data_IF_541268805268
#
_entry.id   IF_541268805268
#
_cell.length_a   1.000
_cell.length_b   1.000
_cell.length_c   1.000
_cell.angle_alpha   90.00
_cell.angle_beta   90.00
_cell.angle_gamma   90.00
#
_symmetry.space_group_name_H-M   'P 1'
#
loop_
_entity.id
_entity.type
_entity.pdbx_description
1 polymer ?
#
# COMPACT_ATOMS: atom_id res chain seq x y z
N UNK A 1 11.49 27.88 -54.85
CA UNK A 1 11.03 26.43 -54.77
C UNK A 1 12.28 26.46 -53.57
N UNK A 2 11.44 26.33 -52.69
CA UNK A 2 12.39 25.09 -51.23
C UNK A 2 11.40 23.59 -51.28
N UNK A 3 12.30 23.03 -51.33
CA UNK A 3 12.13 21.60 -51.26
C UNK A 3 12.51 20.81 -50.03
N UNK A 4 11.68 19.98 -48.66
CA UNK A 4 12.15 19.60 -48.25
C UNK A 4 11.81 17.99 -47.55
N UNK A 5 11.94 17.21 -46.88
CA UNK A 5 11.74 16.11 -47.44
C UNK A 5 10.75 15.72 -46.31
N UNK A 6 9.96 14.60 -46.73
CA UNK A 6 8.60 14.21 -45.82
C UNK A 6 9.27 13.63 -44.40
N UNK A 7 9.02 14.03 -43.40
CA UNK A 7 8.86 13.41 -41.87
C UNK A 7 8.58 12.16 -42.37
N UNK A 8 8.91 10.98 -41.67
CA UNK A 8 8.83 9.58 -41.21
C UNK A 8 7.61 9.89 -39.99
N UNK A 9 6.61 9.65 -40.43
CA UNK A 9 5.36 9.28 -38.82
C UNK A 9 6.07 7.54 -37.85
N UNK A 10 6.70 7.89 -37.09
CA UNK A 10 7.00 7.51 -36.17
C UNK A 10 5.79 6.85 -35.27
N UNK A 11 4.89 5.70 -35.57
CA UNK A 11 3.70 4.81 -34.78
C UNK A 11 4.31 4.44 -33.43
N UNK A 12 3.48 5.83 -32.54
CA UNK A 12 3.31 5.62 -31.04
C UNK A 12 3.18 4.34 -30.97
N UNK A 13 3.15 3.50 -29.66
CA UNK A 13 2.44 1.89 -29.64
C UNK A 13 1.15 2.79 -29.22
N UNK A 14 0.30 1.40 -29.23
CA UNK A 14 -1.00 1.25 -28.89
C UNK A 14 -1.15 1.32 -27.30
N UNK A 15 -2.16 2.59 -27.20
CA UNK A 15 -3.21 2.28 -25.70
C UNK A 15 -3.45 1.66 -25.29
N UNK A 16 -3.88 0.51 -25.84
CA UNK A 16 -4.36 -0.60 -25.54
C UNK A 16 -3.52 -2.07 -24.35
N UNK A 17 -2.19 -2.30 -24.87
CA UNK A 17 -1.15 -3.28 -24.07
C UNK A 17 -1.29 -2.81 -22.48
N UNK A 18 -1.10 -1.50 -22.55
CA UNK A 18 -0.86 -1.53 -20.80
C UNK A 18 -2.43 -1.65 -19.96
N UNK A 19 -3.28 -1.19 -20.53
CA UNK A 19 -4.75 -1.68 -20.19
C UNK A 19 -4.68 -2.68 -20.30
N UNK A 20 -5.04 -3.69 -21.14
CA UNK A 20 -4.78 -5.00 -20.95
C UNK A 20 -3.57 -5.32 -20.30
N UNK A 21 -2.04 -5.26 -19.54
CA UNK A 21 -1.74 -5.88 -18.38
C UNK A 21 -2.15 -5.59 -17.29
N UNK A 22 -2.76 -3.99 -17.03
CA UNK A 22 -3.45 -3.74 -15.84
C UNK A 22 -4.49 -4.83 -15.38
N UNK A 23 -5.49 -4.85 -16.73
CA UNK A 23 -6.65 -5.81 -16.16
C UNK A 23 -6.30 -7.30 -15.88
N UNK A 24 -5.04 -7.72 -16.15
CA UNK A 24 -4.70 -9.03 -16.44
C UNK A 24 -3.98 -9.34 -14.99
N UNK A 25 -3.30 -8.31 -14.28
CA UNK A 25 -2.34 -8.37 -13.33
C UNK A 25 -3.43 -8.03 -11.84
N UNK A 26 -4.33 -7.34 -12.19
CA UNK A 26 -5.65 -7.12 -11.38
C UNK A 26 -6.50 -8.58 -11.08
N UNK A 27 -6.86 -9.09 -12.35
CA UNK A 27 -7.34 -10.55 -12.75
C UNK A 27 -6.19 -11.35 -11.51
N UNK A 28 -5.51 -11.50 -12.12
CA UNK A 28 -4.64 -12.59 -11.57
C UNK A 28 -3.82 -12.85 -9.84
N UNK A 29 -3.98 -11.08 -9.22
CA UNK A 29 -3.73 -10.57 -8.13
C UNK A 29 -5.15 -11.28 -7.06
N UNK A 30 -6.44 -10.99 -7.93
CA UNK A 30 -7.71 -11.51 -7.35
C UNK A 30 -7.70 -12.74 -6.70
N UNK A 31 -7.32 -13.53 -8.38
CA UNK A 31 -7.04 -14.68 -7.97
C UNK A 31 -6.52 -15.38 -7.28
N UNK A 32 -5.22 -15.11 -7.16
CA UNK A 32 -3.81 -15.51 -6.41
C UNK A 32 -4.80 -15.59 -4.70
N UNK A 33 -5.32 -14.37 -4.23
CA UNK A 33 -5.92 -13.74 -3.33
C UNK A 33 -7.69 -15.15 -2.55
N UNK A 34 -7.92 -15.36 -3.62
CA UNK A 34 -9.24 -16.32 -3.49
C UNK A 34 -8.48 -17.47 -3.52
N UNK A 35 -6.96 -18.28 -4.09
CA UNK A 35 -6.80 -19.36 -3.48
C UNK A 35 -6.39 -19.45 -2.35
N UNK A 36 -5.36 -18.44 -1.97
CA UNK A 36 -4.64 -18.07 -0.41
C UNK A 36 -5.67 -18.17 0.35
N UNK A 37 -6.82 -17.78 0.01
CA UNK A 37 -7.97 -17.69 1.14
C UNK A 37 -9.04 -18.75 1.17
N UNK A 38 -8.90 -19.73 -0.07
CA UNK A 38 -9.32 -21.59 0.05
C UNK A 38 -8.37 -22.20 0.93
N UNK A 39 -7.54 -22.26 0.84
CA UNK A 39 -6.43 -23.02 1.34
C UNK A 39 -5.74 -22.63 2.87
N UNK A 40 -6.57 -21.16 3.18
CA UNK A 40 -6.40 -21.37 4.46
C UNK A 40 -7.81 -21.90 5.16
N UNK A 41 -8.88 -21.28 4.49
CA UNK A 41 -10.25 -22.23 5.02
C UNK A 41 -10.12 -23.76 5.27
N UNK A 42 -9.40 -24.68 4.02
CA UNK A 42 -8.91 -25.68 4.26
C UNK A 42 -8.28 -26.27 4.85
N UNK A 43 -6.77 -25.41 5.56
CA UNK A 43 -5.97 -25.72 6.36
C UNK A 43 -7.08 -25.77 8.04
N UNK A 44 -7.70 -24.47 8.21
CA UNK A 44 -8.67 -24.45 9.09
C UNK A 44 -9.80 -25.69 9.62
N UNK A 45 -9.96 -26.57 8.37
CA UNK A 45 -11.21 -27.33 8.54
C UNK A 45 -10.14 -28.35 8.34
N UNK A 46 -9.61 -28.61 8.57
CA UNK A 46 -8.91 -30.30 8.57
C UNK A 46 -8.28 -30.77 7.59
N UNK A 47 -8.03 -30.00 6.40
CA UNK A 47 -7.42 -30.48 5.05
C UNK A 47 -8.93 -30.61 3.70
N UNK A 48 -10.40 -30.27 4.42
CA UNK A 48 -11.19 -30.53 3.23
C UNK A 48 -12.40 -29.35 3.45
N UNK A 49 -12.91 -28.91 2.10
CA UNK A 49 -13.74 -27.89 2.16
C UNK A 49 -14.84 -28.58 1.44
N UNK A 50 -16.57 -28.40 2.31
CA UNK A 50 -17.35 -28.98 1.65
C UNK A 50 -18.04 -27.93 0.91
N UNK A 51 -19.02 -28.31 0.07
CA UNK A 51 -19.60 -27.71 -1.09
C UNK A 51 -20.49 -26.13 -0.88
N UNK A 52 -20.63 -26.50 0.88
CA UNK A 52 -21.47 -25.30 1.33
C UNK A 52 -20.16 -23.70 1.86
N UNK A 53 -18.85 -24.64 1.71
CA UNK A 53 -18.09 -23.99 2.31
C UNK A 53 -17.65 -23.09 1.13
N UNK A 54 -17.46 -23.72 -0.17
CA UNK A 54 -17.01 -23.13 -1.33
C UNK A 54 -18.09 -21.84 -2.14
N UNK A 55 -19.44 -22.33 -1.20
CA UNK A 55 -20.36 -21.21 -1.81
C UNK A 55 -20.40 -20.29 -1.33
N UNK A 56 -20.24 -20.32 -0.08
CA UNK A 56 -19.89 -19.32 0.96
C UNK A 56 -19.14 -18.25 0.80
N UNK A 57 -17.62 -18.68 0.32
CA UNK A 57 -16.41 -18.23 0.04
C UNK A 57 -16.81 -17.52 -0.97
N UNK A 58 -17.39 -18.19 -2.35
CA UNK A 58 -17.55 -17.60 -3.15
C UNK A 58 -18.37 -16.20 -3.67
N UNK A 59 -19.69 -16.49 -2.13
CA UNK A 59 -20.18 -15.24 -2.66
C UNK A 59 -19.74 -14.17 -1.79
N UNK A 60 -18.91 -13.86 -0.63
CA UNK A 60 -17.96 -13.43 -0.04
C UNK A 60 -17.03 -12.73 -0.85
N UNK A 61 -16.85 -14.01 -1.76
CA UNK A 61 -15.84 -13.07 -2.37
C UNK A 61 -15.79 -12.35 -3.65
N UNK A 62 -17.18 -12.62 -4.25
CA UNK A 62 -17.98 -11.88 -5.21
C UNK A 62 -18.38 -10.68 -4.75
N UNK A 63 -19.24 -10.21 -3.45
CA UNK A 63 -18.96 -8.91 -2.97
C UNK A 63 -18.11 -8.34 -2.75
N UNK A 64 -16.77 -8.68 -2.38
CA UNK A 64 -15.52 -7.76 -2.52
C UNK A 64 -15.06 -7.64 -3.45
N UNK A 65 -15.10 -8.49 -4.60
CA UNK A 65 -14.74 -8.08 -6.30
C UNK A 65 -15.89 -7.05 -6.77
N UNK A 66 -17.03 -6.62 -6.54
CA UNK A 66 -18.28 -5.84 -6.94
C UNK A 66 -17.62 -4.75 -6.30
N UNK A 67 -17.45 -4.70 -4.77
CA UNK A 67 -16.94 -3.30 -4.62
C UNK A 67 -15.79 -2.95 -4.55
N UNK A 68 -15.25 -3.76 -5.11
CA UNK A 68 -13.62 -2.96 -5.67
C UNK A 68 -13.60 -2.92 -7.22
N UNK A 69 -14.69 -3.20 -8.06
CA UNK A 69 -14.55 -3.05 -9.26
C UNK A 69 -15.10 -1.65 -9.33
N UNK A 70 -16.54 -1.52 -8.70
CA UNK A 70 -16.43 -0.12 -8.36
C UNK A 70 -15.73 1.35 -8.15
N UNK A 71 -15.00 0.73 -7.33
CA UNK A 71 -14.00 1.78 -6.74
C UNK A 71 -12.94 2.47 -8.12
N UNK A 72 -12.62 0.86 -8.66
CA UNK A 72 -11.83 1.07 -9.83
C UNK A 72 -12.29 1.51 -10.82
N UNK A 73 -13.43 1.07 -11.31
CA UNK A 73 -14.49 2.21 -12.51
C UNK A 73 -14.19 3.13 -12.69
N UNK A 74 -14.60 3.84 -11.33
CA UNK A 74 -14.67 5.46 -10.65
C UNK A 74 -13.08 5.56 -11.60
N UNK A 75 -12.03 4.96 -11.18
CA UNK A 75 -10.61 5.77 -11.70
C UNK A 75 -10.10 5.60 -12.44
N UNK A 76 -10.83 4.39 -13.47
CA UNK A 76 -10.65 4.30 -14.48
C UNK A 76 -11.19 5.25 -16.14
N UNK A 77 -12.05 6.28 -15.83
CA UNK A 77 -12.64 6.84 -17.04
C UNK A 77 -11.74 7.98 -17.35
N UNK A 78 -11.33 8.61 -16.72
CA UNK A 78 -10.09 9.72 -16.72
C UNK A 78 -8.98 9.84 -17.91
N UNK A 79 -8.97 9.00 -19.28
CA UNK A 79 -7.55 8.86 -20.09
C UNK A 79 -7.39 10.18 -20.40
N UNK A 80 -6.60 11.30 -19.56
CA UNK A 80 -5.85 12.28 -20.39
C UNK A 80 -5.32 13.15 -18.78
N UNK A 81 -5.11 12.65 -17.58
CA UNK A 81 -4.73 13.51 -16.76
C UNK A 81 -4.05 13.04 -15.63
N UNK A 82 -2.82 11.66 -15.91
CA UNK A 82 -2.35 11.55 -15.13
C UNK A 82 -1.21 12.25 -14.37
N UNK A 83 -0.89 13.25 -14.32
CA UNK A 83 0.01 13.88 -13.46
C UNK A 83 -0.50 14.98 -12.76
N UNK A 84 -2.04 15.35 -13.14
CA UNK A 84 -3.00 15.82 -12.63
C UNK A 84 -3.55 14.79 -11.23
N UNK A 85 -3.74 13.44 -12.02
CA UNK A 85 -4.15 12.62 -10.43
C UNK A 85 -3.52 12.23 -9.40
N UNK A 86 -1.81 12.12 -9.85
CA UNK A 86 -0.68 12.33 -8.83
C UNK A 86 -0.57 13.48 -8.02
N UNK A 87 -0.99 14.39 -8.43
CA UNK A 87 -1.05 15.74 -7.72
C UNK A 87 -2.24 16.28 -6.85
N UNK A 88 -3.28 15.49 -7.60
CA UNK A 88 -4.92 15.38 -6.99
C UNK A 88 -4.59 14.47 -5.61
N UNK A 89 -4.41 13.55 -6.08
CA UNK A 89 -3.93 12.29 -5.05
C UNK A 89 -2.71 12.76 -3.89
N UNK A 90 -2.06 13.58 -4.44
CA UNK A 90 -1.06 14.51 -3.56
C UNK A 90 -1.41 15.12 -2.33
N UNK A 91 -2.49 16.20 -2.80
CA UNK A 91 -3.39 17.32 -2.43
C UNK A 91 -4.52 17.10 -1.10
N UNK A 92 -5.01 16.16 -1.84
CA UNK A 92 -6.62 15.39 -1.81
C UNK A 92 -6.54 13.82 -0.91
N UNK A 93 -5.81 13.57 -0.15
CA UNK A 93 -5.54 12.18 0.32
C UNK A 93 -6.49 12.33 1.46
N UNK A 94 -7.19 10.96 1.53
CA UNK A 94 -7.82 10.79 2.80
C UNK A 94 -6.77 10.73 4.07
N UNK A 95 -7.54 11.30 5.27
CA UNK A 95 -6.52 11.26 6.28
C UNK A 95 -5.57 10.40 6.70
N UNK A 96 -6.30 9.14 6.66
CA UNK A 96 -5.37 8.12 6.70
C UNK A 96 -4.28 7.61 6.31
N UNK A 97 -4.62 7.95 4.67
CA UNK A 97 -3.75 7.77 3.19
C UNK A 97 -2.12 8.41 3.58
N UNK A 98 -2.84 9.78 4.06
CA UNK A 98 -1.84 10.37 4.12
C UNK A 98 -0.88 10.28 5.77
N UNK A 99 -1.15 9.98 5.85
CA UNK A 99 -0.87 9.76 8.22
C UNK A 99 -0.24 8.51 7.72
N UNK A 100 -0.49 7.14 7.18
CA UNK A 100 0.28 5.97 6.53
C UNK A 100 1.26 6.41 5.72
N UNK A 101 1.46 7.69 4.75
CA UNK A 101 2.38 7.55 3.73
C UNK A 101 3.93 8.73 4.63
N UNK A 102 2.76 8.90 5.41
CA UNK A 102 4.24 10.27 6.30
C UNK A 102 5.18 9.25 7.16
N UNK A 103 4.97 7.67 7.30
CA UNK A 103 5.93 7.25 8.03
C UNK A 103 7.19 7.06 6.43
N UNK A 104 6.80 7.27 5.76
CA UNK A 104 7.94 6.60 4.64
C UNK A 104 8.25 7.77 3.61
N UNK A 105 8.05 9.16 4.00
CA UNK A 105 7.41 10.11 3.02
C UNK A 105 9.23 10.55 2.83
N UNK A 106 9.84 10.53 3.61
CA UNK A 106 11.39 10.87 4.00
C UNK A 106 12.16 9.84 2.75
N UNK A 107 11.75 8.51 2.11
CA UNK A 107 12.07 8.22 1.04
C UNK A 107 12.10 9.01 -0.82
N UNK A 108 10.75 9.59 -0.14
CA UNK A 108 10.59 10.44 -1.85
C UNK A 108 11.67 11.72 -2.02
N UNK A 109 12.26 11.58 -3.11
CA UNK A 109 12.68 12.87 -3.46
C UNK A 109 12.11 14.06 -3.08
N UNK A 110 12.68 14.84 -3.09
CA UNK A 110 12.43 16.34 -3.09
C UNK A 110 11.86 16.81 -4.59
N UNK A 111 11.19 17.97 -4.32
CA UNK A 111 10.22 18.27 -5.57
C UNK A 111 11.79 18.72 -6.34
N UNK A 112 11.62 18.15 -7.68
CA UNK A 112 12.77 18.57 -9.04
C UNK A 112 13.87 17.70 -8.75
N UNK A 113 14.57 16.77 -7.78
CA UNK A 113 15.54 15.98 -7.59
C UNK A 113 15.42 14.64 -8.36
N UNK A 114 16.02 14.35 -8.89
CA UNK A 114 16.19 12.93 -9.67
C UNK A 114 15.93 11.90 -8.39
N UNK A 115 15.68 10.86 -9.16
CA UNK A 115 15.55 9.30 -8.37
C UNK A 115 16.82 9.07 -8.19
N UNK A 116 17.90 9.13 -7.09
CA UNK A 116 18.60 8.82 -6.64
C UNK A 116 18.80 7.32 -5.86
N UNK A 117 19.96 6.74 -5.27
CA UNK A 117 19.90 5.48 -4.61
C UNK A 117 19.05 5.46 -3.49
N UNK A 118 18.54 4.53 -3.01
CA UNK A 118 17.80 4.34 -1.56
C UNK A 118 16.87 5.37 -1.64
N UNK A 119 16.17 5.70 -3.10
CA UNK A 119 14.90 6.60 -2.99
C UNK A 119 13.47 5.71 -3.61
N UNK A 120 12.55 6.17 -2.86
CA UNK A 120 11.12 5.57 -3.99
C UNK A 120 10.72 6.41 -4.72
N UNK A 121 9.89 6.26 -5.60
CA UNK A 121 8.79 6.79 -6.88
C UNK A 121 7.38 7.09 -6.11
N UNK A 122 7.18 8.49 -6.47
CA UNK A 122 5.65 8.37 -5.79
C UNK A 122 4.95 7.86 -6.82
N UNK A 123 5.00 6.88 -7.73
CA UNK A 123 4.49 6.61 -8.88
C UNK A 123 4.21 4.93 -7.86
N UNK A 124 4.63 4.58 -7.10
CA UNK A 124 4.31 3.19 -6.38
C UNK A 124 2.79 3.45 -5.02
N UNK A 125 2.25 4.94 -5.18
CA UNK A 125 1.35 5.13 -4.02
C UNK A 125 0.30 4.47 -4.61
N UNK A 126 -0.53 4.24 -6.07
CA UNK A 126 -1.73 3.47 -6.12
C UNK A 126 -1.56 1.73 -5.97
N UNK A 127 -0.17 0.85 -6.20
CA UNK A 127 0.01 -0.09 -5.71
C UNK A 127 -0.09 -0.46 -4.49
N UNK A 128 0.87 0.81 -3.83
CA UNK A 128 0.71 0.65 -2.24
C UNK A 128 -0.67 0.80 -1.18
N UNK A 129 -1.55 1.65 -1.77
CA UNK A 129 -2.64 1.59 -1.19
C UNK A 129 -3.83 0.38 -1.87
N UNK A 130 -3.28 -0.36 -3.16
CA UNK A 130 -3.80 -1.56 -2.94
C UNK A 130 -3.43 -2.28 -2.30
N UNK A 131 -2.09 -2.89 -1.94
CA UNK A 131 -1.75 -3.64 -1.24
C UNK A 131 -2.12 -3.29 0.57
N UNK A 132 -2.36 -2.53 0.74
CA UNK A 132 -3.31 -1.77 2.13
C UNK A 132 -4.11 -2.37 2.12
N UNK A 133 -5.28 -2.19 1.37
CA UNK A 133 -6.77 -2.60 1.01
C UNK A 133 -6.77 -3.76 0.77
N UNK A 134 -5.93 -4.66 0.01
CA UNK A 134 -5.60 -6.12 0.26
C UNK A 134 -5.33 -6.74 1.99
N UNK A 135 -4.61 -6.07 2.39
CA UNK A 135 -4.13 -6.05 3.90
C UNK A 135 -6.05 -5.96 5.09
N UNK A 136 -5.60 -4.75 4.75
CA UNK A 136 -7.34 -4.64 6.08
C UNK A 136 -8.08 -4.78 5.96
N UNK A 137 -8.78 -4.86 4.09
CA UNK A 137 -9.73 -4.92 3.83
C UNK A 137 -10.38 -3.61 4.03
N UNK A 138 -11.69 -3.44 2.74
CA UNK A 138 -11.91 -1.97 2.44
C UNK A 138 -13.15 -1.44 3.86
N UNK A 139 -13.74 -1.59 4.63
CA UNK A 139 -14.15 -1.73 5.77
C UNK A 139 -13.31 -1.14 6.85
N UNK A 140 -12.36 -1.83 7.29
CA UNK A 140 -11.37 -1.36 8.08
C UNK A 140 -10.63 -0.57 7.45
N UNK A 141 -9.81 -0.16 6.46
CA UNK A 141 -9.86 1.31 5.68
C UNK A 141 -10.39 2.24 5.92
N UNK A 142 -11.94 1.96 6.07
CA UNK A 142 -13.04 3.27 5.92
C UNK A 142 -12.84 3.58 6.89
N UNK A 143 -13.01 2.77 8.25
CA UNK A 143 -13.23 2.91 9.87
C UNK A 143 -12.07 3.45 9.84
N UNK A 144 -10.70 3.25 9.53
CA UNK A 144 -9.77 4.32 9.54
C UNK A 144 -9.43 5.29 9.35
N UNK A 145 -10.22 5.67 7.98
CA UNK A 145 -10.40 6.92 7.32
C UNK A 145 -11.07 7.61 8.67
N UNK A 146 -12.46 7.66 8.45
CA UNK A 146 -13.27 7.94 9.39
C UNK A 146 -13.06 8.60 10.74
N UNK A 147 -12.44 7.52 11.62
CA UNK A 147 -11.44 8.20 12.85
C UNK A 147 -10.19 8.98 12.97
N UNK A 148 -9.57 8.81 11.82
CA UNK A 148 -8.84 9.73 11.14
C UNK A 148 -9.14 11.20 10.60
N UNK A 149 -10.42 11.39 10.65
CA UNK A 149 -11.02 12.50 10.14
C UNK A 149 -11.69 12.88 11.12
N UNK A 150 -12.03 12.42 12.21
CA UNK A 150 -12.57 12.99 13.61
C UNK A 150 -11.52 13.74 14.22
N UNK A 151 -10.18 12.97 14.31
CA UNK A 151 -8.80 13.81 14.58
C UNK A 151 -8.68 15.13 13.82
N UNK A 152 -9.14 15.20 12.44
CA UNK A 152 -8.98 16.03 11.68
C UNK A 152 -9.83 17.04 11.97
N UNK A 153 -11.25 17.07 12.15
CA UNK A 153 -12.48 17.86 11.92
C UNK A 153 -12.22 18.75 13.48
N UNK A 154 -11.98 17.80 14.68
CA UNK A 154 -11.77 17.88 16.24
C UNK A 154 -10.01 19.24 15.83
N UNK A 155 -9.36 18.83 14.97
CA UNK A 155 -8.22 19.85 15.30
C UNK A 155 -8.49 21.33 14.85
N UNK A 156 -9.04 21.01 13.23
CA UNK A 156 -9.85 22.20 12.68
C UNK A 156 -10.65 23.44 13.11
N UNK A 157 -11.59 22.59 14.25
CA UNK A 157 -12.39 23.26 15.24
C UNK A 157 -11.37 24.23 16.13
N UNK A 158 -10.62 23.54 16.75
CA UNK A 158 -9.67 24.10 17.35
C UNK A 158 -8.59 25.35 17.06
N UNK A 159 -8.77 25.10 15.58
CA UNK A 159 -7.47 26.05 14.78
C UNK A 159 -8.43 26.65 13.95
N UNK A 160 -9.65 27.24 13.96
CA UNK A 160 -9.90 27.97 13.64
C UNK A 160 -10.30 27.73 11.87
N UNK A 161 -10.31 26.30 11.35
CA UNK A 161 -10.60 26.09 10.36
C UNK A 161 -9.14 25.44 9.45
N UNK A 162 -8.06 26.11 10.05
CA UNK A 162 -6.97 25.77 9.18
C UNK A 162 -6.55 24.20 9.88
N UNK A 163 -5.60 23.65 9.30
CA UNK A 163 -5.61 22.38 9.54
C UNK A 163 -3.44 21.67 9.50
N UNK A 164 -3.23 22.22 10.48
CA UNK A 164 -1.56 21.56 10.03
C UNK A 164 -1.71 20.05 10.70
N UNK A 165 -1.20 19.33 9.32
CA UNK A 165 -0.45 18.20 9.56
C UNK A 165 0.56 17.51 10.62
N UNK A 166 1.37 18.47 11.26
CA UNK A 166 2.20 17.86 11.94
C UNK A 166 1.65 17.81 13.46
N UNK A 167 0.24 18.43 13.49
CA UNK A 167 -0.17 18.85 14.63
C UNK A 167 -1.16 17.05 14.77
N UNK A 168 -1.72 17.05 13.73
CA UNK A 168 -2.88 16.01 12.82
C UNK A 168 -1.71 14.36 13.51
N UNK A 169 -0.61 14.20 13.22
CA UNK A 169 0.62 13.68 13.26
C UNK A 169 0.42 13.33 14.33
N UNK A 170 1.39 14.33 15.57
CA UNK A 170 1.54 14.61 16.73
C UNK A 170 0.23 14.20 17.69
N UNK A 171 -1.16 14.03 17.20
CA UNK A 171 -1.87 13.31 18.00
C UNK A 171 -1.86 12.02 18.57
N UNK A 172 -1.89 11.75 19.75
CA UNK A 172 -1.84 10.57 19.89
C UNK A 172 -2.74 9.74 19.38
N UNK A 173 -4.17 10.32 19.29
CA UNK A 173 -5.38 9.32 18.45
C UNK A 173 -4.68 8.88 17.20
N UNK A 174 -4.23 10.12 16.51
CA UNK A 174 -4.38 9.37 15.20
C UNK A 174 -2.74 8.39 15.05
N UNK A 175 -1.93 8.51 16.06
CA UNK A 175 -0.47 7.83 16.32
C UNK A 175 -1.43 6.51 16.40
N UNK A 176 -2.25 6.23 17.61
CA UNK A 176 -2.47 4.86 17.56
C UNK A 176 -3.64 4.53 16.31
N UNK A 177 -4.13 4.96 15.32
CA UNK A 177 -4.73 4.65 14.23
C UNK A 177 -3.95 4.06 13.60
N UNK A 178 -2.55 4.33 13.57
CA UNK A 178 -1.38 4.13 12.13
C UNK A 178 -0.84 2.50 13.41
N UNK A 179 -0.80 2.59 14.36
CA UNK A 179 0.36 1.32 15.02
C UNK A 179 -1.02 0.30 15.00
N UNK A 180 -2.66 0.48 15.09
CA UNK A 180 -3.90 -0.45 15.23
C UNK A 180 -3.74 -1.12 13.81
N UNK A 181 -3.18 0.06 12.74
CA UNK A 181 -3.04 -0.60 10.59
C UNK A 181 -1.98 -1.23 10.99
N UNK A 182 -0.75 -1.07 11.76
CA UNK A 182 0.57 -1.69 11.37
C UNK A 182 0.22 -3.01 11.68
N UNK A 183 -0.50 -3.04 13.11
CA UNK A 183 -0.32 -4.52 14.23
C UNK A 183 -1.61 -5.36 13.24
N UNK A 184 -2.41 -5.02 12.59
CA UNK A 184 -3.36 -5.52 11.61
C UNK A 184 -2.15 -6.25 10.19
N UNK A 185 -1.72 -4.92 9.68
CA UNK A 185 -1.02 -5.71 8.60
C UNK A 185 -0.20 -6.57 8.48
N UNK A 186 1.16 -6.09 10.03
CA UNK A 186 2.12 -7.26 10.75
C UNK A 186 1.49 -9.09 10.43
N UNK A 187 -0.30 -9.16 10.12
CA UNK A 187 -0.34 -10.75 10.81
C UNK A 187 0.02 -11.50 9.00
N UNK A 188 0.17 -10.23 7.95
CA UNK A 188 0.04 -10.99 6.66
C UNK A 188 1.39 -10.67 5.98
N UNK A 189 2.33 -10.69 6.85
CA UNK A 189 3.95 -10.71 6.97
C UNK A 189 4.22 -11.71 7.75
N UNK A 190 3.29 -13.31 8.33
CA UNK A 190 3.82 -14.41 8.26
C UNK A 190 5.46 -15.33 8.11
N UNK A 191 4.72 -15.11 6.44
CA UNK A 191 6.11 -15.17 5.55
C UNK A 191 6.38 -14.31 5.26
N UNK A 192 7.75 -13.42 5.54
CA UNK A 192 7.91 -12.54 5.10
C UNK A 192 8.57 -12.51 3.74
N UNK A 193 9.32 -13.68 3.48
CA UNK A 193 10.00 -14.12 2.52
C UNK A 193 8.84 -13.61 1.02
N UNK A 194 7.74 -14.86 1.27
CA UNK A 194 6.49 -15.02 0.05
C UNK A 194 6.05 -13.41 -0.08
N UNK A 195 5.89 -12.89 1.37
CA UNK A 195 4.92 -12.00 1.31
C UNK A 195 6.17 -10.32 0.67
N UNK A 196 7.12 -10.65 0.03
CA UNK A 196 7.96 -9.65 -0.71
C UNK A 196 7.79 -9.72 -2.10
N UNK A 197 7.61 -10.66 -2.46
CA UNK A 197 7.45 -11.30 -4.00
C UNK A 197 6.18 -10.68 -4.40
N UNK A 198 5.38 -11.02 -3.50
CA UNK A 198 3.32 -10.54 -3.27
C UNK A 198 3.71 -8.95 -3.47
N UNK A 199 4.21 -8.53 -2.69
CA UNK A 199 4.59 -6.65 -2.60
C UNK A 199 4.67 -6.05 -3.83
N UNK A 200 6.41 -6.59 -3.75
CA UNK A 200 7.01 -6.04 -5.22
C UNK A 200 6.28 -6.18 -6.62
N UNK A 201 5.16 -6.89 -6.90
CA UNK A 201 4.77 -7.57 -8.14
C UNK A 201 3.95 -6.87 -7.98
N UNK A 202 3.01 -6.73 -7.02
CA UNK A 202 1.56 -5.14 -7.12
C UNK A 202 1.90 -4.19 -7.07
N UNK A 203 3.13 -3.51 -6.26
CA UNK A 203 3.60 -2.15 -6.65
C UNK A 203 4.18 -2.06 -8.22
N UNK A 204 4.88 -2.93 -8.69
CA UNK A 204 5.26 -2.75 -9.79
C UNK A 204 4.39 -2.91 -11.46
N UNK A 205 3.58 -3.61 -10.69
CA UNK A 205 2.41 -3.70 -12.02
C UNK A 205 1.54 -2.45 -12.00
N UNK A 206 1.13 -1.91 -10.60
CA UNK A 206 0.43 -1.12 -10.47
C UNK A 206 0.94 0.08 -10.37
N UNK A 207 2.63 0.58 -11.21
CA UNK A 207 2.72 2.21 -10.55
C UNK A 207 2.01 3.17 -12.01
N UNK A 208 1.91 3.95 -11.56
CA UNK A 208 1.02 5.42 -11.88
C UNK A 208 1.96 5.70 -13.35
N UNK A 209 1.06 5.90 -14.79
CA UNK A 209 2.31 5.70 -15.36
C UNK A 209 2.92 7.36 -15.13
N UNK A 210 4.19 7.63 -15.93
CA UNK A 210 5.41 8.71 -16.05
C UNK A 210 5.21 9.04 -17.95
N UNK A 211 5.44 10.48 -17.70
CA UNK A 211 6.46 10.59 -19.13
C UNK A 211 7.50 9.88 -19.89
N UNK A 212 7.45 9.43 -20.64
CA UNK A 212 8.45 8.85 -21.79
C UNK A 212 9.90 9.51 -20.89
N UNK A 213 10.37 10.58 -21.09
CA UNK A 213 11.33 10.89 -20.08
C UNK A 213 11.90 11.45 -19.42
N UNK A 214 10.54 10.56 -18.31
CA UNK A 214 10.46 11.02 -16.37
C UNK A 214 11.61 10.83 -15.69
N UNK A 215 12.14 12.06 -14.98
CA UNK A 215 12.74 11.13 -14.15
C UNK A 215 12.95 10.01 -13.44
N UNK A 216 11.97 9.59 -13.63
CA UNK A 216 11.32 8.16 -12.95
C UNK A 216 11.00 7.34 -13.80
N UNK A 217 11.34 7.35 -15.46
CA UNK A 217 10.59 6.47 -15.80
C UNK A 217 11.12 4.44 -15.75
N UNK A 218 12.40 4.47 -15.42
CA UNK A 218 12.63 3.15 -15.25
C UNK A 218 12.58 2.67 -13.69
N UNK A 219 12.15 3.90 -13.02
CA UNK A 219 11.98 2.94 -11.49
C UNK A 219 11.07 1.83 -11.76
N UNK A 220 11.24 1.13 -10.20
CA UNK A 220 10.76 -0.49 -10.32
C UNK A 220 10.86 -0.11 -8.50
N UNK A 221 10.16 -1.09 -7.96
CA UNK A 221 10.45 -1.26 -6.68
C UNK A 221 11.63 -2.52 -6.46
N UNK A 222 12.49 -2.28 -6.10
CA UNK A 222 14.06 -3.37 -5.67
C UNK A 222 13.96 -4.04 -4.59
N UNK A 223 13.81 -5.08 -4.46
CA UNK A 223 14.29 -6.16 -3.13
C UNK A 223 15.01 -5.28 -2.25
N UNK A 224 15.75 -4.91 -2.16
CA UNK A 224 16.58 -4.28 -1.28
C UNK A 224 15.30 -2.84 -0.53
N UNK A 225 15.01 -2.04 -2.11
CA UNK A 225 14.04 -1.53 -1.46
C UNK A 225 12.72 -1.22 -0.71
N UNK A 226 12.35 -2.59 -0.95
CA UNK A 226 11.30 -3.20 -0.12
C UNK A 226 11.47 -2.87 1.30
N UNK A 227 12.66 -3.46 1.90
CA UNK A 227 13.29 -3.55 2.92
C UNK A 227 13.37 -2.43 3.63
N UNK A 228 14.43 -2.09 3.24
CA UNK A 228 13.80 -0.09 3.65
C UNK A 228 12.97 0.53 4.00
N UNK A 229 12.02 0.54 2.58
CA UNK A 229 10.62 1.03 2.79
C UNK A 229 10.02 0.28 4.21
N UNK A 230 9.80 -1.09 4.11
CA UNK A 230 9.19 -1.76 5.34
C UNK A 230 9.31 -1.28 6.65
N UNK A 231 11.02 -0.87 6.99
CA UNK A 231 11.40 -0.34 8.75
C UNK A 231 11.10 0.91 8.34
N UNK A 232 10.97 2.23 7.69
CA UNK A 232 10.03 3.29 7.60
C UNK A 232 8.45 3.27 7.65
N UNK A 233 7.80 2.41 7.01
CA UNK A 233 6.49 1.68 6.91
C UNK A 233 5.98 1.89 8.55
N UNK A 234 6.77 0.50 9.02
CA UNK A 234 6.73 0.12 10.57
C UNK A 234 7.70 0.71 11.96
N UNK A 235 8.21 1.62 11.40
CA UNK A 235 8.70 2.71 12.31
C UNK A 235 8.47 2.78 13.89
N UNK A 236 6.87 3.06 13.66
CA UNK A 236 6.04 3.41 15.22
C UNK A 236 5.77 1.86 15.62
N UNK A 237 5.80 0.98 15.28
CA UNK A 237 5.81 -0.58 15.65
C UNK A 237 6.57 -0.86 16.40
N UNK A 238 7.85 -0.78 15.58
CA UNK A 238 9.73 -0.90 16.22
C UNK A 238 9.53 0.35 17.41
N UNK A 239 9.56 1.55 17.87
CA UNK A 239 9.24 2.42 18.66
C UNK A 239 8.85 2.22 20.04
N UNK A 240 7.51 1.24 19.76
CA UNK A 240 6.37 1.20 20.49
C UNK A 240 6.70 -0.23 21.04
N UNK A 241 7.26 -1.01 20.45
CA UNK A 241 8.08 -2.16 20.84
C UNK A 241 9.31 -2.54 21.84
N UNK A 242 10.57 -1.30 20.99
CA UNK A 242 11.80 -1.26 22.08
C UNK A 242 11.89 -1.71 23.08
N UNK A 243 11.20 -0.84 24.19
CA UNK A 243 10.90 -1.24 25.85
C UNK A 243 10.03 -2.58 26.17
N UNK A 244 10.55 -2.49 27.38
CA UNK A 244 10.04 -3.50 28.46
C UNK A 244 8.25 -3.39 28.58
N UNK A 245 8.52 -1.54 28.67
CA UNK A 245 7.49 -1.04 28.96
C UNK A 245 6.73 -1.03 28.29
N UNK A 246 6.89 -0.73 26.70
CA UNK A 246 6.00 -0.06 25.45
C UNK A 246 5.92 -1.84 25.24
N UNK A 247 6.18 -3.06 25.28
CA UNK A 247 5.81 -4.49 25.09
C UNK A 247 4.51 -4.90 26.04
N UNK A 248 4.92 -4.54 27.48
CA UNK A 248 3.59 -4.51 28.36
C UNK A 248 2.27 -3.55 28.28
N UNK A 249 2.93 -2.55 28.00
CA UNK A 249 1.60 -1.93 27.49
C UNK A 249 1.07 -2.25 25.73
N UNK A 250 1.60 -2.68 25.04
CA UNK A 250 0.74 -3.14 24.08
C UNK A 250 0.27 -4.57 24.24
N UNK A 251 0.70 -5.31 25.08
CA UNK A 251 0.65 -6.21 25.06
C UNK A 251 -0.78 -6.61 25.81
N UNK A 252 -1.04 -5.65 27.25
CA UNK A 252 -2.21 -5.45 27.75
C UNK A 252 -3.45 -4.88 26.48
N UNK A 253 -2.57 -4.19 25.61
CA UNK A 253 -3.70 -3.66 24.47
C UNK A 253 -4.67 -4.39 23.22
N UNK A 254 -3.36 -5.20 23.10
CA UNK A 254 -3.98 -6.14 21.70
C UNK A 254 -3.73 -7.46 21.61
N UNK A 255 -3.52 -7.92 23.21
CA UNK A 255 -3.63 -9.31 23.40
C UNK A 255 -2.24 -9.82 23.33
N UNK A 256 -1.52 -11.01 23.94
CA UNK A 256 -0.27 -11.34 24.06
C UNK A 256 0.06 -11.95 22.39
N UNK A 257 -0.95 -12.88 21.41
CA UNK A 257 -0.61 -13.24 20.71
C UNK A 257 -0.24 -12.26 19.17
N UNK A 258 -1.09 -11.50 19.15
CA UNK A 258 -1.12 -10.41 17.90
C UNK A 258 0.02 -9.93 18.30
N UNK A 259 1.22 -9.27 19.96
CA UNK A 259 2.14 -8.50 20.39
C UNK A 259 3.01 -10.05 19.44
N UNK A 260 3.24 -10.66 20.22
CA UNK A 260 3.80 -12.15 19.49
C UNK A 260 4.25 -12.27 18.31
N UNK A 261 3.11 -12.13 17.23
CA UNK A 261 3.18 -12.01 15.92
C UNK A 261 3.79 -10.58 15.20
N UNK A 262 4.07 -9.95 16.15
CA UNK A 262 4.40 -8.18 15.71
C UNK A 262 5.71 -8.52 16.04
N UNK A 263 6.19 -8.90 17.09
CA UNK A 263 7.62 -9.19 17.83
C UNK A 263 8.29 -10.07 17.04
N UNK A 264 7.91 -11.26 16.18
CA UNK A 264 8.34 -12.06 15.23
C UNK A 264 8.58 -11.55 13.40
N UNK A 265 8.07 -10.86 13.22
CA UNK A 265 7.57 -9.88 11.93
C UNK A 265 9.10 -8.82 12.45
N UNK A 266 8.82 -8.30 13.26
CA UNK A 266 10.08 -7.74 13.38
C UNK A 266 11.79 -8.57 13.43
N UNK A 267 11.61 -9.13 14.09
CA UNK A 267 12.65 -10.17 14.19
C UNK A 267 12.91 -10.46 12.39
N UNK A 268 12.02 -10.93 12.04
CA UNK A 268 12.25 -11.59 10.22
C UNK A 268 12.86 -10.38 9.66
N UNK A 269 12.60 -8.89 9.96
CA UNK A 269 12.69 -7.64 9.26
C UNK A 269 13.96 -7.30 9.68
N UNK A 270 14.52 -7.80 10.51
CA UNK A 270 16.02 -7.63 11.37
C UNK A 270 17.05 -8.25 10.60
N UNK A 271 17.11 -9.86 10.62
CA UNK A 271 17.23 -10.65 9.92
C UNK A 271 17.75 -10.30 8.40
N UNK A 272 16.40 -9.85 7.83
CA UNK A 272 16.82 -9.64 6.04
C UNK A 272 17.64 -8.63 5.82
N UNK A 273 18.32 -8.00 6.50
CA UNK A 273 19.20 -6.93 6.56
C UNK A 273 20.57 -7.76 6.75
N UNK A 274 20.95 -8.55 7.24
CA UNK A 274 21.78 -9.68 8.02
C UNK A 274 22.52 -10.33 6.81
N UNK A 275 21.64 -10.47 5.51
CA UNK A 275 22.17 -11.80 4.71
C UNK A 275 22.61 -11.62 3.68
N UNK A 276 23.01 -10.21 3.02
CA UNK A 276 23.50 -9.79 2.22
C UNK A 276 25.59 -9.71 2.58
N UNK A 277 26.01 -11.00 1.86
CA UNK A 277 27.62 -10.85 2.13
C UNK A 277 28.16 -10.03 0.95
N UNK A 278 28.83 -8.65 1.59
CA UNK A 278 29.41 -7.67 0.67
C UNK A 278 30.29 -8.26 -0.59
#
# INVERSE_FOLDING_TARGET
MSDAPPRTDEKKPPRSEAQARKSRALAEAVVTTFIDRLIAEANQRGGALTMRDLAQLSDEFRAKTDALSKVFEQTLEESSHVQKVIRWQTINRPPFDRLIVKRFETLFPRHGEAIGEGRISRRMLPGFFLAVNIMLGADVVKTFQDKCQEVVDRLKADNNGDIDWNLVDADPRAQRIILDAQMQMVTHFSDLRTRKAWFLRIINDQLAPTALDGPDVGWEMTPDMFEIFLRRLFSDLIDATDSVEGRLKEMTEYGADKLEAAVAFLHQLRELSEDEPV
#
